data_IF_028144574985
#
_entry.id   IF_028144574985
#
_cell.length_a   1.000
_cell.length_b   1.000
_cell.length_c   1.000
_cell.angle_alpha   90.00
_cell.angle_beta   90.00
_cell.angle_gamma   90.00
#
_symmetry.space_group_name_H-M   'P 1'
#
loop_
_entity.id
_entity.type
_entity.pdbx_description
1 polymer ?
#
# COMPACT_ATOMS: atom_id res chain seq x y z
N UNK A 1 1.16 5.72 11.65
CA UNK A 1 2.01 4.16 11.64
C UNK A 1 0.72 3.31 12.25
N UNK A 2 -0.10 2.35 11.46
CA UNK A 2 -1.14 1.01 11.57
C UNK A 2 -1.07 0.42 10.39
N UNK A 3 -1.57 -0.68 10.96
CA UNK A 3 -2.21 -1.64 9.72
C UNK A 3 -3.36 -1.71 9.16
N UNK A 4 -2.85 -1.80 8.30
CA UNK A 4 -4.36 -1.25 7.01
C UNK A 4 -5.03 -2.73 6.69
N UNK A 5 -6.38 -2.20 6.92
CA UNK A 5 -7.07 -3.72 6.06
C UNK A 5 -6.53 -3.93 5.10
N UNK A 6 -6.34 -5.12 4.59
CA UNK A 6 -6.05 -5.76 3.05
C UNK A 6 -7.80 -6.17 2.16
N UNK A 7 -7.83 -5.82 1.74
CA UNK A 7 -9.36 -5.96 0.72
C UNK A 7 -9.02 -7.46 -0.06
N UNK A 8 -9.92 -7.93 -0.04
CA UNK A 8 -9.74 -9.34 -1.18
C UNK A 8 -10.53 -9.68 -1.88
N UNK A 9 -10.49 -10.55 -2.95
CA UNK A 9 -11.68 -10.59 -3.65
C UNK A 9 -12.90 -11.11 -3.40
N UNK A 10 -13.91 -11.10 -3.17
CA UNK A 10 -14.23 -10.65 -4.44
C UNK A 10 -14.84 -8.61 -3.99
N UNK A 11 -14.37 -8.16 -3.13
CA UNK A 11 -14.83 -6.77 -2.63
C UNK A 11 -15.08 -5.78 -3.84
N UNK A 12 -15.82 -5.03 -4.17
CA UNK A 12 -15.91 -3.83 -4.72
C UNK A 12 -14.73 -3.19 -4.75
N UNK A 13 -14.42 -2.87 -3.99
CA UNK A 13 -13.53 -1.32 -3.92
C UNK A 13 -12.34 -1.94 -4.97
N UNK A 14 -11.97 -2.84 -4.91
CA UNK A 14 -10.64 -3.56 -6.08
C UNK A 14 -10.96 -2.74 -7.15
N UNK A 15 -12.18 -2.95 -7.90
CA UNK A 15 -12.86 -2.54 -9.00
C UNK A 15 -12.60 -1.19 -8.87
N UNK A 16 -12.96 -0.48 -8.47
CA UNK A 16 -12.89 1.43 -8.09
C UNK A 16 -11.81 2.10 -8.69
N UNK A 17 -11.79 3.23 -9.40
CA UNK A 17 -10.90 3.52 -10.31
C UNK A 17 -10.10 4.80 -9.12
N UNK A 18 -8.98 4.43 -8.99
CA UNK A 18 -7.98 5.28 -8.25
C UNK A 18 -7.39 6.91 -8.50
N UNK A 19 -8.09 7.56 -7.68
CA UNK A 19 -7.39 9.16 -8.02
C UNK A 19 -6.71 9.34 -7.95
N UNK A 20 -5.79 10.77 -9.00
CA UNK A 20 -4.66 11.02 -8.87
C UNK A 20 -4.20 11.73 -7.35
N UNK A 21 -2.89 11.83 -7.07
CA UNK A 21 -2.28 12.33 -5.79
C UNK A 21 -1.92 13.97 -6.39
N UNK A 22 -2.57 14.90 -5.75
CA UNK A 22 -2.31 16.23 -6.04
C UNK A 22 -1.54 16.87 -5.27
N UNK A 23 -1.74 16.07 -3.88
CA UNK A 23 -0.85 17.01 -2.34
C UNK A 23 0.04 16.18 -2.22
N UNK A 24 1.20 16.92 -1.65
CA UNK A 24 2.40 15.68 -1.52
C UNK A 24 2.78 16.73 -0.09
N UNK A 25 1.90 16.01 1.06
CA UNK A 25 2.06 16.51 2.85
C UNK A 25 2.49 15.59 3.17
N UNK A 26 2.40 15.97 4.85
CA UNK A 26 2.61 14.41 5.71
C UNK A 26 1.99 13.53 5.68
N UNK A 27 0.27 13.72 5.51
CA UNK A 27 -0.34 12.62 5.42
C UNK A 27 -0.45 11.57 4.15
N UNK A 28 0.52 12.09 2.89
CA UNK A 28 0.58 11.27 2.00
C UNK A 28 1.32 10.50 2.72
N UNK A 29 3.00 11.10 3.05
CA UNK A 29 3.86 10.28 3.85
C UNK A 29 3.29 9.37 4.82
N UNK A 30 2.65 9.66 5.38
CA UNK A 30 2.09 8.99 6.83
C UNK A 30 1.53 7.00 5.97
N UNK A 31 0.60 7.65 5.00
CA UNK A 31 0.10 6.70 4.33
C UNK A 31 0.59 5.61 3.68
N UNK A 32 1.89 6.00 3.05
CA UNK A 32 2.60 5.20 2.08
C UNK A 32 3.36 4.58 3.44
N UNK A 33 3.79 5.26 4.43
CA UNK A 33 4.87 4.40 5.56
C UNK A 33 3.65 3.25 6.00
N UNK A 34 2.35 3.45 6.50
CA UNK A 34 1.17 2.46 6.72
C UNK A 34 1.20 1.71 5.69
N UNK A 35 1.24 1.65 4.40
CA UNK A 35 1.24 0.61 3.60
C UNK A 35 2.15 0.03 3.21
N UNK A 36 3.72 0.48 3.57
CA UNK A 36 4.75 -0.36 3.59
C UNK A 36 4.56 -1.34 4.54
N UNK A 37 4.09 -0.71 6.03
CA UNK A 37 4.27 -1.78 7.30
C UNK A 37 3.22 -2.73 6.80
N UNK A 38 1.78 -2.27 6.39
CA UNK A 38 1.06 -3.60 6.05
C UNK A 38 1.62 -4.51 5.22
N UNK A 39 2.14 -3.76 3.76
CA UNK A 39 2.59 -5.00 3.17
C UNK A 39 3.95 -5.72 3.66
N UNK A 40 4.68 -5.63 4.61
CA UNK A 40 5.51 -6.48 4.81
C UNK A 40 5.12 -7.30 6.09
N UNK A 41 4.00 -6.79 6.97
CA UNK A 41 3.20 -7.66 7.59
C UNK A 41 2.51 -8.88 7.04
N UNK A 42 2.19 -8.22 5.76
CA UNK A 42 1.31 -9.65 5.00
C UNK A 42 2.29 -10.25 3.92
N UNK A 43 3.67 -10.56 4.48
CA UNK A 43 4.64 -10.41 3.45
C UNK A 43 4.68 -10.71 1.72
N UNK A 44 4.22 -9.31 1.41
CA UNK A 44 4.11 -8.83 0.44
C UNK A 44 5.33 -8.18 -0.18
N UNK A 45 5.09 -8.44 -1.23
CA UNK A 45 6.44 -7.32 -2.20
C UNK A 45 5.79 -6.31 -2.37
N UNK A 46 4.92 -5.76 -2.78
CA UNK A 46 4.12 -4.60 -3.37
C UNK A 46 2.42 -4.50 -2.31
N UNK A 47 2.36 -3.21 -1.80
CA UNK A 47 0.82 -3.08 -2.07
C UNK A 47 0.30 -1.71 -2.83
N UNK A 48 -0.74 -1.64 -3.56
CA UNK A 48 -1.88 -0.49 -3.95
C UNK A 48 -2.50 -0.33 -2.90
N UNK A 49 -2.70 1.09 -2.62
CA UNK A 49 -3.49 1.66 -2.23
C UNK A 49 -5.37 1.15 -2.10
N UNK A 50 -5.71 0.72 -3.15
CA UNK A 50 -6.83 0.36 -3.52
C UNK A 50 -7.09 -0.99 -2.92
N UNK A 51 -5.94 -1.96 -2.19
CA UNK A 51 -5.78 -2.86 -1.67
C UNK A 51 -6.23 -2.73 0.31
N UNK A 52 -6.24 -1.16 0.45
CA UNK A 52 -6.27 -0.62 1.44
C UNK A 52 -7.51 -0.09 2.03
N UNK A 53 -8.39 -0.01 0.80
CA UNK A 53 -9.48 0.71 0.49
C UNK A 53 -9.40 2.57 0.27
N UNK A 54 -8.40 2.44 -0.11
CA UNK A 54 -7.82 4.20 -0.07
C UNK A 54 -7.44 4.10 -1.91
N UNK A 55 -8.63 5.14 -2.14
CA UNK A 55 -8.55 5.46 -3.49
C UNK A 55 -7.76 6.61 -4.42
N UNK A 56 -6.89 6.03 -3.62
CA UNK A 56 -5.38 7.25 -4.89
C UNK A 56 -4.44 6.20 -5.26
N UNK A 57 -4.21 7.50 -6.39
CA UNK A 57 -3.41 6.54 -7.41
C UNK A 57 -1.75 6.37 -6.32
N UNK A 58 -1.79 5.60 -5.54
CA UNK A 58 -0.36 4.98 -4.73
C UNK A 58 -0.13 3.80 -4.64
N UNK A 59 1.61 3.26 -4.73
CA UNK A 59 1.78 2.05 -4.93
C UNK A 59 3.10 2.22 -3.74
N UNK A 60 3.60 1.32 -3.20
CA UNK A 60 4.31 0.87 -2.69
C UNK A 60 4.78 -0.75 -2.83
N UNK A 61 6.21 -0.24 -3.40
CA UNK A 61 6.64 -1.97 -3.67
C UNK A 61 7.98 -2.04 -3.04
N UNK A 62 8.74 -3.02 -2.78
CA UNK A 62 9.94 -3.63 -2.29
C UNK A 62 10.46 -4.65 -2.81
N UNK A 63 11.65 -4.65 -3.49
CA UNK A 63 12.12 -5.89 -4.09
C UNK A 63 13.07 -6.39 -3.67
N UNK A 64 13.73 -5.92 -2.50
CA UNK A 64 15.06 -6.57 -2.40
C UNK A 64 15.30 -8.23 -2.40
N UNK A 65 15.68 -8.47 -3.24
CA UNK A 65 16.47 -10.02 -3.49
C UNK A 65 16.56 -10.51 -1.82
N UNK A 66 16.45 -11.57 -1.78
CA UNK A 66 16.66 -11.98 -0.16
C UNK A 66 18.15 -12.33 -0.15
N UNK A 67 19.28 -11.15 -0.06
CA UNK A 67 20.46 -11.20 0.09
C UNK A 67 21.00 -9.86 0.73
N UNK A 68 20.67 -10.08 1.78
CA UNK A 68 21.94 -9.50 2.92
C UNK A 68 22.03 -9.99 4.80
N UNK A 69 22.19 -11.73 4.68
CA UNK A 69 22.68 -11.26 6.02
C UNK A 69 23.59 -12.81 5.57
N UNK A 70 24.84 -12.77 5.45
CA UNK A 70 26.23 -13.49 5.50
C UNK A 70 27.19 -13.19 5.19
#
# INVERSE_FOLDING_TARGET
>A
MALLEIHTFPDSVLRQKAEPVTVFDQELDETAQSMLETMYFSGGIGLAAIQAGILKQIIVIDLKSGEEDT
#
